data_IF_072003998610
#
_entry.id   IF_072003998610
#
_cell.length_a   1.000
_cell.length_b   1.000
_cell.length_c   1.000
_cell.angle_alpha   90.00
_cell.angle_beta   90.00
_cell.angle_gamma   90.00
#
_symmetry.space_group_name_H-M   'P 1'
#
loop_
_entity.id
_entity.type
_entity.pdbx_description
1 polymer ?
#
# COMPACT_ATOMS: atom_id res chain seq x y z
N UNK A 1 0.89 9.09 5.41
CA UNK A 1 0.68 10.19 5.02
C UNK A 1 0.83 9.50 3.31
N UNK A 2 2.35 8.62 3.75
CA UNK A 2 2.55 8.22 2.52
C UNK A 2 2.37 6.38 2.79
N UNK A 3 2.22 5.81 1.77
CA UNK A 3 2.21 4.13 2.23
C UNK A 3 3.55 3.33 1.39
N UNK A 4 4.24 2.59 1.91
CA UNK A 4 4.77 1.56 1.08
C UNK A 4 3.75 0.74 -0.52
N UNK A 5 3.96 1.53 -1.14
CA UNK A 5 3.26 0.88 -1.88
C UNK A 5 2.89 -0.24 -3.25
N UNK A 6 3.82 -0.65 -3.11
CA UNK A 6 4.28 -1.96 -3.50
C UNK A 6 5.15 -3.04 -2.68
N UNK A 7 4.31 -3.98 -2.03
CA UNK A 7 5.44 -4.61 -1.04
C UNK A 7 5.40 -6.25 -1.76
N UNK A 8 6.50 -6.51 -1.52
CA UNK A 8 6.70 -8.00 -2.55
C UNK A 8 5.66 -9.19 -1.71
N UNK A 9 4.90 -8.61 -0.36
CA UNK A 9 4.18 -9.68 -0.01
C UNK A 9 2.42 -9.74 -0.92
N UNK A 10 2.17 -8.71 -1.78
CA UNK A 10 1.00 -8.47 -2.31
C UNK A 10 0.78 -8.40 -3.81
N UNK A 11 2.13 -8.98 -4.05
CA UNK A 11 2.00 -8.66 -6.15
C UNK A 11 0.95 -9.40 -6.44
N UNK A 12 0.69 -10.27 -6.21
CA UNK A 12 -1.02 -11.16 -6.57
C UNK A 12 -1.72 -10.37 -6.56
N UNK A 13 -2.54 -9.49 -5.44
CA UNK A 13 -2.81 -8.54 -5.82
C UNK A 13 -2.88 -6.93 -6.03
N UNK A 14 -1.52 -6.17 -6.31
CA UNK A 14 -1.57 -5.37 -7.08
C UNK A 14 -0.60 -5.36 -8.28
N UNK A 15 -0.60 -6.23 -8.99
CA UNK A 15 0.04 -6.77 -9.88
C UNK A 15 1.25 -5.97 -10.31
N UNK A 16 1.82 -5.94 -9.42
CA UNK A 16 3.38 -5.06 -9.22
C UNK A 16 4.33 -5.64 -8.37
N UNK A 17 5.18 -6.16 -9.10
CA UNK A 17 6.82 -6.72 -8.51
C UNK A 17 7.02 -5.88 -7.21
N UNK A 18 7.51 -5.59 -6.14
CA UNK A 18 8.48 -5.37 -5.24
C UNK A 18 8.92 -3.65 -5.50
N UNK A 19 8.45 -2.69 -5.29
CA UNK A 19 9.54 -1.61 -5.32
C UNK A 19 9.52 -0.76 -4.21
N UNK A 20 10.82 -1.30 -3.78
CA UNK A 20 11.60 -0.91 -2.37
C UNK A 20 11.39 1.24 -2.28
N UNK A 21 11.43 1.98 -3.75
CA UNK A 21 11.28 3.76 -3.69
C UNK A 21 10.37 3.81 -4.04
N UNK A 22 9.37 2.93 -4.28
CA UNK A 22 7.52 3.66 -4.81
C UNK A 22 6.80 3.75 -3.73
N UNK A 23 6.79 5.39 -3.10
CA UNK A 23 5.73 5.64 -1.82
C UNK A 23 4.74 6.17 -2.21
N UNK A 24 3.29 5.97 -1.94
CA UNK A 24 2.51 6.70 -3.03
C UNK A 24 1.58 7.63 -1.67
N UNK A 25 1.33 8.96 -2.26
CA UNK A 25 0.65 9.97 -1.00
C UNK A 25 -0.97 9.45 -1.06
N UNK A 26 -1.63 8.79 0.14
CA UNK A 26 -3.23 8.98 0.21
C UNK A 26 -3.70 9.70 1.28
N UNK A 27 -2.73 10.70 1.93
CA UNK A 27 -3.24 11.24 3.14
C UNK A 27 -2.77 10.41 4.40
N UNK A 28 -3.50 11.19 5.56
CA UNK A 28 -2.48 10.76 6.73
C UNK A 28 -3.14 9.85 7.17
N UNK A 29 -4.49 9.57 7.13
CA UNK A 29 -5.85 8.90 8.06
C UNK A 29 -5.85 7.72 7.05
N UNK A 30 -5.78 8.09 5.74
CA UNK A 30 -6.14 6.23 4.94
C UNK A 30 -4.13 5.75 4.80
N UNK A 31 -3.44 6.02 5.13
CA UNK A 31 -2.17 5.57 5.15
C UNK A 31 -1.93 5.37 6.46
N UNK A 32 -3.05 5.22 7.94
CA UNK A 32 -2.29 4.81 8.90
C UNK A 32 -3.02 3.76 9.01
N UNK A 33 -4.36 3.95 8.37
CA UNK A 33 -5.54 2.51 8.69
C UNK A 33 -4.64 1.61 7.85
N UNK A 34 -3.96 1.80 6.40
CA UNK A 34 -3.42 1.00 5.89
C UNK A 34 -2.42 0.24 6.29
N UNK A 35 -1.52 1.07 6.77
CA UNK A 35 -0.11 0.45 8.10
C UNK A 35 -0.83 -0.60 8.88
N UNK A 36 -1.38 0.14 9.81
CA UNK A 36 -1.92 -0.53 10.80
C UNK A 36 -2.78 -2.10 10.80
N UNK A 37 -3.60 -2.30 9.36
CA UNK A 37 -3.74 -3.13 8.97
C UNK A 37 -3.01 -4.26 7.94
N UNK A 38 -2.49 -4.01 7.48
CA UNK A 38 -0.81 -4.45 7.04
C UNK A 38 -2.26 -4.69 5.42
N UNK A 39 -2.15 -3.84 4.98
CA UNK A 39 -3.55 -3.53 3.36
C UNK A 39 -2.37 -3.10 2.09
N UNK A 40 -2.51 -3.49 1.14
CA UNK A 40 -2.33 -2.65 -0.10
C UNK A 40 -3.60 -1.66 -0.12
N UNK A 41 -3.35 -0.53 -1.09
CA UNK A 41 -4.44 0.15 -1.50
C UNK A 41 -5.39 -0.54 -2.08
N UNK A 42 -5.28 -1.61 -2.61
CA UNK A 42 -6.61 -2.17 -3.47
C UNK A 42 -7.48 -2.94 -2.71
N UNK A 43 -6.84 -3.16 -1.24
CA UNK A 43 -7.47 -3.54 -0.15
C UNK A 43 -8.43 -2.91 0.33
N UNK A 44 -7.54 -1.38 0.67
CA UNK A 44 -8.86 -0.12 1.28
C UNK A 44 -9.73 -0.05 0.59
N UNK A 45 -9.88 -0.32 -0.77
CA UNK A 45 -10.73 0.72 -1.54
C UNK A 45 -11.96 -0.15 -1.80
N UNK A 46 -11.43 -1.55 -1.41
CA UNK A 46 -12.92 -2.73 -1.85
C UNK A 46 -14.20 -2.32 -0.56
#
# INVERSE_FOLDING_TARGET
GFIFRYPGNKTDITGTAEEVWHYRYVGVEAATEIYEQGLCLEEYLK
#
